data_IF_372730923024
#
_entry.id   IF_372730923024
#
_cell.length_a   1.000
_cell.length_b   1.000
_cell.length_c   1.000
_cell.angle_alpha   90.00
_cell.angle_beta   90.00
_cell.angle_gamma   90.00
#
_symmetry.space_group_name_H-M   'P 1'
#
loop_
_entity.id
_entity.type
_entity.pdbx_description
1 polymer ?
#
# COMPACT_ATOMS: atom_id res chain seq x y z
N UNK A 1 -15.66 2.21 14.95
CA UNK A 1 -16.36 2.91 13.95
C UNK A 1 -16.75 2.06 12.84
N UNK A 2 -17.94 1.92 12.18
CA UNK A 2 -17.84 1.06 11.46
C UNK A 2 -17.37 1.15 9.77
N UNK A 3 -16.97 0.38 9.23
CA UNK A 3 -16.11 -0.02 8.14
C UNK A 3 -16.92 1.15 7.06
N UNK A 4 -17.99 1.11 6.99
CA UNK A 4 -18.95 1.91 5.47
C UNK A 4 -18.60 3.86 6.19
N UNK A 5 -18.05 3.91 7.40
CA UNK A 5 -17.80 5.40 8.08
C UNK A 5 -16.00 5.57 7.72
N UNK A 6 -15.82 4.72 7.26
CA UNK A 6 -13.71 4.39 6.92
C UNK A 6 -13.76 4.53 5.45
N UNK A 7 -15.01 3.83 4.88
CA UNK A 7 -14.79 3.37 3.15
C UNK A 7 -14.95 4.87 2.53
N UNK A 8 -14.69 6.31 2.82
CA UNK A 8 -15.05 7.41 2.06
C UNK A 8 -13.81 7.85 1.70
N UNK A 9 -13.77 9.00 0.76
CA UNK A 9 -13.33 9.92 0.91
C UNK A 9 -13.30 10.98 1.85
N UNK A 10 -12.14 11.49 2.11
CA UNK A 10 -11.76 12.60 2.92
C UNK A 10 -11.53 11.54 4.41
N UNK A 11 -11.15 10.26 4.44
CA UNK A 11 -11.67 10.09 6.03
C UNK A 11 -10.63 10.74 7.09
N UNK A 12 -11.36 10.95 8.46
CA UNK A 12 -10.35 11.02 8.88
C UNK A 12 -9.28 9.90 10.07
N UNK A 13 -9.77 8.41 9.24
CA UNK A 13 -8.77 7.25 9.59
C UNK A 13 -7.14 7.22 9.06
N UNK A 14 -6.48 7.75 10.19
CA UNK A 14 -5.21 7.80 9.86
C UNK A 14 -4.34 6.61 10.08
N UNK A 15 -4.79 5.59 10.48
CA UNK A 15 -4.19 3.97 10.79
C UNK A 15 -4.63 3.08 9.83
N UNK A 16 -3.52 2.87 8.32
CA UNK A 16 -3.62 2.31 7.14
C UNK A 16 -3.37 0.96 8.01
N UNK A 17 -2.38 0.95 8.61
CA UNK A 17 -1.96 -0.83 8.73
C UNK A 17 -3.29 -1.59 9.91
N UNK A 18 -4.22 -0.77 10.57
CA UNK A 18 -5.39 -0.99 10.81
C UNK A 18 -6.37 -1.11 10.10
N UNK A 19 -6.34 -0.55 9.32
CA UNK A 19 -7.45 -0.78 8.49
C UNK A 19 -7.28 -1.39 7.37
N UNK A 20 -6.03 -2.11 7.03
CA UNK A 20 -6.02 -3.13 6.46
C UNK A 20 -6.11 -4.81 6.88
N UNK A 21 -5.86 -5.01 8.39
CA UNK A 21 -6.34 -6.00 8.89
C UNK A 21 -8.41 -5.44 9.33
N UNK A 22 -8.90 -4.99 9.30
CA UNK A 22 -10.24 -4.65 9.41
C UNK A 22 -10.60 -5.43 7.97
N UNK A 23 -10.13 -4.55 7.04
CA UNK A 23 -10.78 -4.99 5.90
C UNK A 23 -10.25 -6.70 4.99
N UNK A 24 -9.13 -7.16 5.63
CA UNK A 24 -9.20 -8.41 5.50
C UNK A 24 -9.97 -9.27 6.08
N UNK A 25 -9.96 -8.97 7.44
CA UNK A 25 -10.99 -9.70 8.24
C UNK A 25 -12.42 -9.47 8.22
N UNK A 26 -13.09 -8.48 7.39
CA UNK A 26 -13.91 -8.21 6.66
C UNK A 26 -14.51 -9.10 5.60
N UNK A 27 -13.11 -9.89 5.06
CA UNK A 27 -13.71 -10.34 3.95
C UNK A 27 -13.60 -9.20 2.46
N UNK A 28 -13.47 -8.03 2.95
CA UNK A 28 -13.31 -7.12 1.79
C UNK A 28 -12.25 -7.03 0.95
N UNK A 29 -11.21 -7.05 1.46
CA UNK A 29 -9.78 -7.24 0.66
C UNK A 29 -9.02 -8.50 0.57
N UNK A 30 -8.08 -9.59 0.35
CA UNK A 30 -7.29 -10.50 0.14
C UNK A 30 -6.11 -10.41 1.01
N UNK A 31 -5.83 -11.51 1.72
CA UNK A 31 -4.78 -11.73 2.41
C UNK A 31 -3.29 -11.93 1.80
N UNK A 32 -3.60 -11.69 0.80
CA UNK A 32 -2.05 -11.50 -0.09
C UNK A 32 -2.25 -10.32 -1.45
N UNK A 33 -1.01 -10.43 -1.56
CA UNK A 33 -0.82 -9.43 -2.66
C UNK A 33 -1.46 -9.39 -3.75
N UNK A 34 -2.15 -8.47 -4.03
CA UNK A 34 -3.50 -8.31 -4.86
C UNK A 34 -2.25 -7.74 -6.40
N UNK A 35 -0.99 -7.64 -6.55
CA UNK A 35 0.00 -7.65 -7.56
C UNK A 35 0.41 -8.82 -7.86
N UNK A 36 1.08 -9.38 -7.63
CA UNK A 36 1.86 -10.52 -7.17
C UNK A 36 1.46 -11.85 -6.66
N UNK A 37 -0.01 -12.38 -5.80
CA UNK A 37 -0.39 -13.17 -5.32
C UNK A 37 0.02 -13.49 -4.39
N UNK A 38 1.61 -13.20 -3.77
CA UNK A 38 2.34 -13.53 -2.68
C UNK A 38 1.82 -13.45 -1.37
N UNK A 39 1.64 -14.45 -0.67
CA UNK A 39 1.32 -13.97 0.75
C UNK A 39 1.82 -14.25 2.12
N UNK A 40 3.63 -15.36 1.15
CA UNK A 40 4.38 -15.71 2.14
C UNK A 40 6.04 -15.99 1.27
N UNK A 41 6.78 -15.69 2.32
CA UNK A 41 7.94 -16.03 1.70
C UNK A 41 8.87 -16.45 2.74
N UNK A 42 9.69 -17.72 1.96
CA UNK A 42 10.41 -18.61 2.81
C UNK A 42 9.81 -18.92 3.78
N UNK A 43 8.60 -19.41 3.89
CA UNK A 43 7.73 -20.23 5.13
C UNK A 43 6.99 -19.10 5.64
N UNK A 44 7.13 -17.75 6.03
CA UNK A 44 7.14 -16.77 7.08
C UNK A 44 5.77 -15.91 6.19
N UNK A 45 4.64 -15.56 6.62
CA UNK A 45 4.17 -14.55 6.40
C UNK A 45 4.65 -12.87 5.97
N UNK A 46 4.27 -12.71 4.79
CA UNK A 46 5.03 -11.15 4.14
C UNK A 46 3.90 -10.14 4.71
N UNK A 47 4.69 -9.53 5.45
CA UNK A 47 3.82 -8.01 6.03
C UNK A 47 3.65 -7.27 4.45
N UNK A 48 2.16 -7.33 4.57
CA UNK A 48 1.53 -6.31 3.56
C UNK A 48 0.94 -5.29 3.92
N UNK A 49 1.14 -4.56 2.74
CA UNK A 49 0.97 -2.84 3.33
C UNK A 49 -0.81 -2.77 2.69
N UNK A 50 -1.34 -1.39 3.02
CA UNK A 50 -2.48 -1.24 2.04
C UNK A 50 -1.33 -0.05 1.06
N UNK A 51 -2.34 0.24 0.39
CA UNK A 51 -1.60 1.16 -0.58
C UNK A 51 -2.61 1.74 -0.91
N UNK A 52 -3.15 3.38 -1.32
CA UNK A 52 -3.79 4.50 -1.72
C UNK A 52 -3.26 4.73 -3.51
N UNK A 53 -4.30 4.14 -4.44
CA UNK A 53 -3.91 3.95 -6.23
C UNK A 53 -3.54 5.52 -6.32
N UNK A 54 -4.35 6.50 -5.85
CA UNK A 54 -4.53 8.03 -6.02
C UNK A 54 -3.01 8.56 -5.52
N UNK A 55 -2.46 7.69 -4.51
CA UNK A 55 -1.19 8.39 -3.27
C UNK A 55 -2.03 9.26 -2.28
N UNK A 56 -3.18 9.34 -2.13
CA UNK A 56 -4.03 10.14 -1.58
C UNK A 56 -4.22 9.21 -0.13
N UNK A 57 -3.90 9.60 0.86
CA UNK A 57 -4.13 9.06 2.01
C UNK A 57 -5.23 9.24 2.91
N UNK A 58 -6.24 10.29 2.63
CA UNK A 58 -7.49 10.79 2.91
C UNK A 58 -8.66 9.79 2.08
N UNK A 59 -8.50 9.51 0.82
CA UNK A 59 -9.51 8.24 0.21
C UNK A 59 -9.25 7.09 0.32
N UNK A 60 -10.06 6.62 1.54
CA UNK A 60 -10.34 5.12 1.96
C UNK A 60 -11.48 3.92 0.91
N UNK A 61 -11.82 4.42 -0.13
CA UNK A 61 -12.67 4.07 -0.78
C UNK A 61 -12.04 2.59 -1.19
N UNK A 62 -12.84 1.55 -1.27
CA UNK A 62 -12.35 0.27 -1.37
C UNK A 62 -12.11 0.11 -3.35
N UNK A 63 -12.37 0.83 -4.13
CA UNK A 63 -11.42 1.03 -5.06
C UNK A 63 -10.44 1.19 -5.06
N UNK A 64 -10.08 2.68 -4.25
CA UNK A 64 -8.86 3.18 -4.24
C UNK A 64 -7.67 2.62 -3.29
N UNK A 65 -8.12 1.79 -2.68
CA UNK A 65 -7.38 0.60 -1.96
C UNK A 65 -6.77 -0.46 -2.32
N UNK A 66 -5.76 -0.88 -2.30
CA UNK A 66 -5.22 -2.20 -2.78
C UNK A 66 -3.92 -3.07 -1.77
N UNK A 67 -4.01 -3.86 -1.44
CA UNK A 67 -3.16 -4.69 -1.06
C UNK A 67 -1.86 -5.25 -1.38
N UNK A 68 -0.36 -4.47 -1.04
CA UNK A 68 0.69 -4.77 -2.03
C UNK A 68 1.73 -5.43 -0.48
N UNK A 69 2.53 -6.62 -1.29
CA UNK A 69 4.04 -6.95 -0.61
C UNK A 69 4.76 -5.96 -0.83
N UNK A 70 5.97 -6.04 0.44
CA UNK A 70 6.91 -4.81 0.51
C UNK A 70 7.55 -4.60 -0.98
N UNK A 71 7.96 -5.51 -1.60
CA UNK A 71 8.51 -5.28 -3.27
C UNK A 71 7.26 -5.06 -4.03
N UNK A 72 6.47 -5.28 -4.50
CA UNK A 72 5.42 -4.65 -5.37
C UNK A 72 4.88 -2.83 -4.65
N UNK A 73 5.00 -2.97 -3.33
CA UNK A 73 4.89 -1.99 -3.34
C UNK A 73 5.84 -0.74 -3.03
N UNK A 74 7.13 -1.18 -3.10
CA UNK A 74 8.28 0.23 -3.48
C UNK A 74 8.28 0.32 -5.18
N UNK A 75 7.05 -0.27 -6.00
CA UNK A 75 7.47 0.02 -7.76
C UNK A 75 6.49 0.88 -7.61
N UNK A 76 4.89 1.00 -6.81
CA UNK A 76 4.27 1.76 -7.01
C UNK A 76 4.79 3.49 -7.26
N UNK A 77 4.53 4.13 -8.34
CA UNK A 77 4.74 5.36 -8.19
C UNK A 77 4.58 6.70 -7.52
N UNK A 78 3.28 6.51 -6.42
CA UNK A 78 3.26 6.86 -5.33
C UNK A 78 4.15 6.44 -4.44
N UNK A 79 5.15 5.88 -4.03
CA UNK A 79 6.09 5.30 -3.40
C UNK A 79 7.45 5.85 -3.43
N UNK A 80 7.60 5.53 -5.48
CA UNK A 80 9.09 6.62 -5.90
C UNK A 80 9.04 8.03 -5.66
N UNK A 81 7.90 8.21 -6.11
CA UNK A 81 8.21 9.86 -5.55
C UNK A 81 8.59 11.02 -4.79
N UNK A 82 9.01 10.54 -3.65
CA UNK A 82 9.54 11.04 -2.69
C UNK A 82 11.13 10.92 -3.19
N UNK A 83 11.69 9.97 -3.93
CA UNK A 83 13.11 9.97 -3.69
C UNK A 83 13.94 10.40 -5.12
N UNK A 84 12.73 11.32 -6.03
CA UNK A 84 13.71 12.31 -6.91
C UNK A 84 14.16 13.42 -6.58
N UNK A 85 14.87 12.92 -5.56
CA UNK A 85 16.56 13.63 -5.56
C UNK A 85 17.57 12.96 -5.49
N UNK A 86 17.68 12.78 -7.21
CA UNK A 86 19.05 11.76 -7.25
C UNK A 86 19.97 12.88 -7.44
N UNK A 87 21.09 12.18 -6.35
CA UNK A 87 22.79 13.07 -6.71
C UNK A 87 22.86 12.43 -8.01
N UNK A 88 23.53 13.63 -8.53
CA UNK A 88 24.09 13.81 -10.46
C UNK A 88 25.24 12.63 -9.73
N UNK A 89 25.08 11.48 -9.97
CA UNK A 89 26.03 10.19 -10.24
C UNK A 89 26.72 10.75 -11.65
N UNK A 90 27.97 11.62 -11.21
CA UNK A 90 28.94 12.06 -12.16
C UNK A 90 30.20 10.69 -12.21
N UNK A 91 30.02 9.91 -13.08
CA UNK A 91 30.80 9.22 -13.47
C UNK A 91 32.75 9.66 -13.57
N UNK A 92 33.30 9.01 -12.92
CA UNK A 92 34.73 9.05 -13.30
C UNK A 92 35.31 8.56 -14.71
N UNK A 93 35.57 9.73 -15.53
CA UNK A 93 36.33 9.35 -16.90
C UNK A 93 36.89 8.50 -17.04
N UNK A 94 37.39 7.71 -17.82
CA UNK A 94 37.76 6.45 -18.53
C UNK A 94 39.58 6.59 -18.42
#
# INVERSE_FOLDING_TARGET
MPLEQVLVANSTYGCSSQLRKRLIAAGLKPDHCEACGLREWRGRPLPLALDHINGDHTDNRLENLRILCPNCHALTDTWCARGRRSPTWQRPGS
#
